data_IF_248904818798
#
_entry.id   IF_248904818798
#
_cell.length_a   1.000
_cell.length_b   1.000
_cell.length_c   1.000
_cell.angle_alpha   90.00
_cell.angle_beta   90.00
_cell.angle_gamma   90.00
#
_symmetry.space_group_name_H-M   'P 1'
#
loop_
_entity.id
_entity.type
_entity.pdbx_description
1 polymer ?
#
# COMPACT_ATOMS: atom_id res chain seq x y z
N UNK A 1 -10.58 -8.27 -19.37
CA UNK A 1 -10.61 -7.50 -18.02
C UNK A 1 -11.87 -6.81 -16.75
N UNK A 2 -12.88 -7.34 -17.86
CA UNK A 2 -13.90 -7.18 -16.90
C UNK A 2 -13.87 -7.26 -15.07
N UNK A 3 -13.14 -8.55 -14.69
CA UNK A 3 -13.05 -8.82 -13.57
C UNK A 3 -11.74 -8.50 -12.90
N UNK A 4 -11.12 -7.66 -13.81
CA UNK A 4 -9.63 -6.58 -13.03
C UNK A 4 -10.51 -5.65 -13.00
N UNK A 5 -11.29 -4.95 -13.25
CA UNK A 5 -11.96 -3.38 -13.47
C UNK A 5 -12.93 -3.54 -12.16
N UNK A 6 -13.88 -5.20 -11.94
CA UNK A 6 -14.50 -5.15 -10.98
C UNK A 6 -13.64 -5.21 -9.67
N UNK A 7 -12.57 -5.52 -9.46
CA UNK A 7 -12.06 -5.63 -8.09
C UNK A 7 -11.57 -4.40 -7.81
N UNK A 8 -10.98 -3.51 -8.55
CA UNK A 8 -10.14 -2.14 -8.48
C UNK A 8 -11.59 -0.93 -8.51
N UNK A 9 -12.78 -1.20 -8.80
CA UNK A 9 -13.98 -0.13 -9.21
C UNK A 9 -14.48 -0.12 -7.56
N UNK A 10 -14.82 -1.55 -7.82
CA UNK A 10 -15.21 -2.76 -6.25
C UNK A 10 -14.62 -1.97 -5.00
N UNK A 11 -13.11 -1.98 -4.90
CA UNK A 11 -12.38 -1.40 -4.16
C UNK A 11 -12.49 0.03 -3.35
N UNK A 12 -12.74 1.32 -4.70
CA UNK A 12 -12.82 2.22 -4.42
C UNK A 12 -14.02 2.75 -4.28
N UNK A 13 -15.01 2.46 -4.73
CA UNK A 13 -16.52 2.42 -4.20
C UNK A 13 -16.18 2.07 -2.72
N UNK A 14 -16.60 0.90 -2.39
CA UNK A 14 -16.30 0.63 -0.89
C UNK A 14 -15.84 2.05 0.19
N UNK A 15 -14.04 2.35 -0.18
CA UNK A 15 -13.71 3.42 -0.02
C UNK A 15 -14.42 4.56 0.12
N UNK A 16 -15.08 5.36 -0.77
CA UNK A 16 -15.60 5.78 -1.22
C UNK A 16 -17.03 6.07 -0.14
N UNK A 17 -17.73 4.64 -0.02
CA UNK A 17 -19.04 4.47 0.67
C UNK A 17 -18.32 4.76 2.33
N UNK A 18 -17.64 4.40 2.95
CA UNK A 18 -16.93 4.37 3.80
C UNK A 18 -17.28 5.95 4.77
N UNK A 19 -16.08 6.69 3.79
CA UNK A 19 -16.23 8.61 3.48
C UNK A 19 -17.55 9.19 4.06
N UNK A 20 -18.33 8.36 3.12
CA UNK A 20 -19.93 8.99 2.88
C UNK A 20 -20.64 8.58 4.38
N UNK A 21 -20.33 7.17 4.73
CA UNK A 21 -21.48 6.74 6.01
C UNK A 21 -20.33 7.41 7.49
N UNK A 22 -18.66 8.25 7.16
CA UNK A 22 -18.66 8.53 8.47
C UNK A 22 -19.38 10.00 8.04
N UNK A 23 -19.43 10.84 7.17
CA UNK A 23 -19.44 12.28 6.91
C UNK A 23 -21.30 12.35 7.60
N UNK A 24 -21.92 11.46 7.10
CA UNK A 24 -23.33 11.16 7.24
C UNK A 24 -23.63 11.15 8.72
N UNK A 25 -22.91 10.61 9.58
CA UNK A 25 -22.81 9.59 10.75
C UNK A 25 -21.41 10.15 11.52
N UNK A 26 -21.15 11.49 11.80
CA UNK A 26 -19.87 11.48 12.84
C UNK A 26 -20.03 11.32 14.09
N UNK A 27 -19.48 10.17 14.71
CA UNK A 27 -19.27 9.57 15.73
C UNK A 27 -17.97 9.17 15.78
N UNK A 28 -17.59 9.08 17.28
CA UNK A 28 -16.26 7.90 17.71
C UNK A 28 -16.52 6.09 16.97
N UNK A 29 -17.53 5.89 17.16
CA UNK A 29 -17.65 4.28 16.56
C UNK A 29 -17.60 4.21 15.53
N UNK A 30 -17.98 5.51 14.34
CA UNK A 30 -18.17 5.09 12.58
C UNK A 30 -16.80 5.24 12.57
N UNK A 31 -16.21 5.97 13.47
CA UNK A 31 -14.75 6.35 12.90
C UNK A 31 -13.82 5.03 13.44
N UNK A 32 -13.79 5.07 14.24
CA UNK A 32 -13.06 3.42 14.67
C UNK A 32 -13.71 2.10 13.57
N UNK A 33 -14.64 2.23 13.46
CA UNK A 33 -15.12 1.33 12.41
C UNK A 33 -14.58 1.59 11.06
N UNK A 34 -14.45 3.09 10.24
CA UNK A 34 -14.28 3.06 9.53
C UNK A 34 -12.67 3.06 8.90
N UNK A 35 -11.73 3.39 10.21
CA UNK A 35 -10.29 3.49 10.19
C UNK A 35 -10.23 1.72 10.50
N UNK A 36 -10.76 0.94 10.81
CA UNK A 36 -10.32 -0.68 10.48
C UNK A 36 -11.25 -1.07 9.11
N UNK A 37 -11.47 -0.63 8.69
CA UNK A 37 -12.17 -1.19 7.62
C UNK A 37 -11.41 -0.46 6.47
N UNK A 38 -10.80 0.95 6.42
CA UNK A 38 -10.36 1.39 5.51
C UNK A 38 -8.99 0.82 5.19
N UNK A 39 -8.21 0.50 6.35
CA UNK A 39 -7.05 -0.41 6.85
C UNK A 39 -6.82 -2.02 6.03
N UNK A 40 -8.06 -2.27 5.72
CA UNK A 40 -8.64 -3.97 4.97
C UNK A 40 -8.32 -3.19 3.54
N UNK A 41 -9.12 -2.33 2.99
CA UNK A 41 -9.03 -1.62 1.59
C UNK A 41 -7.89 -1.22 1.01
N UNK A 42 -6.98 -0.91 1.91
CA UNK A 42 -6.21 -0.56 1.56
C UNK A 42 -4.62 -1.83 1.16
N UNK A 43 -4.85 -2.80 2.04
CA UNK A 43 -4.43 -3.76 2.11
C UNK A 43 -5.02 -4.68 0.11
N UNK A 44 -6.28 -4.53 0.10
CA UNK A 44 -7.02 -4.61 -1.06
C UNK A 44 -6.35 -4.12 -1.96
N UNK A 45 -5.78 -2.72 -2.08
CA UNK A 45 -5.05 -1.77 -3.03
C UNK A 45 -3.62 -2.55 -3.20
N UNK A 46 -3.28 -2.99 -2.34
CA UNK A 46 -1.69 -3.84 -1.81
C UNK A 46 -1.54 -5.16 -2.80
N UNK A 47 -2.82 -5.63 -2.51
CA UNK A 47 -2.52 -6.98 -3.29
C UNK A 47 -3.09 -6.78 -4.93
N UNK A 48 -3.87 -5.42 -5.30
CA UNK A 48 -4.04 -5.67 -6.82
C UNK A 48 -3.10 -4.89 -7.01
N UNK A 49 -1.90 -4.24 -6.40
CA UNK A 49 -0.65 -4.02 -7.28
C UNK A 49 0.23 -5.02 -7.40
N UNK A 50 0.08 -5.92 -6.29
CA UNK A 50 0.73 -7.29 -6.78
C UNK A 50 0.71 -7.74 -7.84
N UNK A 51 -0.70 -8.44 -7.95
CA UNK A 51 -1.57 -8.70 -8.91
C UNK A 51 -0.81 -7.86 -10.55
N UNK A 52 -0.70 -6.69 -10.21
CA UNK A 52 -0.48 -5.81 -11.31
C UNK A 52 1.18 -5.90 -11.82
N UNK A 53 2.01 -6.35 -10.35
CA UNK A 53 3.23 -6.67 -10.71
C UNK A 53 3.20 -8.06 -11.78
N UNK A 54 2.92 -8.95 -11.46
CA UNK A 54 3.12 -9.91 -11.71
C UNK A 54 1.95 -10.06 -13.18
N UNK A 55 1.50 -8.77 -13.62
CA UNK A 55 0.64 -8.81 -14.92
C UNK A 55 -0.51 -9.50 -15.14
N UNK A 56 -1.25 -10.32 -13.76
CA UNK A 56 -2.09 -10.74 -14.20
C UNK A 56 -3.47 -10.62 -13.83
N UNK A 57 -3.89 -9.23 -13.23
CA UNK A 57 -4.84 -8.57 -12.79
C UNK A 57 -5.76 -8.32 -14.26
N UNK A 58 -4.68 -7.44 -15.00
CA UNK A 58 -5.16 -7.38 -16.39
C UNK A 58 -4.33 -7.93 -17.70
N UNK A 59 -5.26 -8.18 -18.90
CA UNK A 59 -4.71 -8.96 -20.08
C UNK A 59 -3.61 -7.84 -20.59
N UNK A 60 -4.03 -6.80 -20.54
CA UNK A 60 -3.06 -5.40 -20.96
C UNK A 60 -1.79 -5.52 -20.07
N UNK A 61 -0.75 -5.37 -20.47
CA UNK A 61 0.51 -5.24 -20.16
C UNK A 61 0.72 -3.55 -19.30
N UNK A 62 -0.08 -2.39 -20.37
CA UNK A 62 -0.20 -1.29 -20.69
C UNK A 62 -1.07 -1.20 -18.89
N UNK A 63 -2.27 -1.92 -18.90
CA UNK A 63 -3.26 -1.46 -17.85
C UNK A 63 -2.74 -2.03 -16.58
N UNK A 64 -2.53 -2.99 -16.35
CA UNK A 64 -1.54 -3.57 -15.53
C UNK A 64 -0.46 -2.63 -14.62
N UNK A 65 -0.07 -1.84 -15.91
CA UNK A 65 1.38 -0.59 -15.29
C UNK A 65 0.56 0.48 -15.11
N UNK A 66 -0.43 0.74 -15.54
CA UNK A 66 -1.05 2.25 -15.43
C UNK A 66 -2.00 1.84 -14.06
N UNK A 67 -2.81 1.04 -13.69
CA UNK A 67 -3.49 0.92 -12.72
C UNK A 67 -3.43 0.45 -11.53
N UNK A 68 -2.36 -0.18 -11.51
CA UNK A 68 -0.86 -1.01 -10.69
C UNK A 68 -0.54 0.31 -10.22
N UNK A 69 0.09 1.19 -11.05
CA UNK A 69 0.67 2.29 -10.77
C UNK A 69 0.00 3.39 -9.87
N UNK A 70 -1.40 3.78 -10.49
CA UNK A 70 -2.00 4.94 -9.90
C UNK A 70 -3.12 5.08 -9.39
N UNK A 71 -3.50 3.87 -9.40
CA UNK A 71 -5.24 3.15 -8.59
C UNK A 71 -5.08 2.44 -7.23
N UNK A 72 -3.88 1.87 -7.24
CA UNK A 72 -3.19 0.59 -6.40
C UNK A 72 -2.26 1.20 -5.08
N UNK A 73 -0.98 1.30 -6.25
CA UNK A 73 0.13 1.77 -5.40
C UNK A 73 0.33 3.24 -4.81
N UNK A 74 0.11 3.69 -5.69
CA UNK A 74 0.64 5.21 -5.25
C UNK A 74 -1.06 5.93 -3.89
N UNK A 75 -1.72 5.35 -3.79
CA UNK A 75 -2.76 6.00 -2.90
C UNK A 75 -2.46 5.26 -1.19
N UNK A 76 -1.17 3.85 -1.50
CA UNK A 76 -0.80 3.44 -0.63
C UNK A 76 0.10 3.95 -0.45
N UNK A 77 0.94 4.90 -0.79
CA UNK A 77 2.54 5.26 -0.49
C UNK A 77 3.18 4.63 -1.15
N UNK A 78 3.24 3.69 -2.02
CA UNK A 78 3.84 2.40 -2.61
C UNK A 78 4.55 2.98 -3.96
N UNK A 79 5.21 1.82 -4.80
CA UNK A 79 5.56 2.32 -6.45
C UNK A 79 5.69 0.93 -7.10
N UNK A 80 4.42 0.91 -7.55
CA UNK A 80 4.50 -0.83 -8.17
C UNK A 80 5.74 -1.07 -8.84
N UNK A 81 6.11 -0.39 -9.82
CA UNK A 81 7.59 -0.54 -10.61
C UNK A 81 8.86 -0.91 -9.94
N UNK A 82 8.51 -0.15 -8.22
CA UNK A 82 9.97 -0.84 -7.42
C UNK A 82 9.75 -2.04 -6.51
N UNK A 83 8.30 -2.17 -6.39
CA UNK A 83 7.74 -3.10 -5.67
C UNK A 83 7.91 -4.40 -6.50
N UNK A 84 6.71 -4.41 -7.88
CA UNK A 84 7.42 -5.37 -8.79
C UNK A 84 8.52 -5.70 -9.21
N UNK A 85 9.61 -5.03 -9.32
CA UNK A 85 11.23 -5.33 -9.52
C UNK A 85 11.69 -6.42 -8.38
N UNK A 86 11.35 -6.09 -6.85
CA UNK A 86 12.01 -6.78 -5.95
C UNK A 86 11.41 -7.81 -5.24
N UNK A 87 9.49 -7.85 -5.58
CA UNK A 87 9.20 -8.77 -5.42
C UNK A 87 9.46 -10.28 -6.95
N UNK A 88 9.78 -9.80 -7.48
CA UNK A 88 9.97 -10.89 -9.01
C UNK A 88 11.46 -11.31 -8.72
N UNK A 89 12.44 -10.65 -8.26
CA UNK A 89 13.79 -11.10 -7.89
C UNK A 89 13.32 -11.95 -6.67
N UNK A 90 12.65 -12.16 -5.75
CA UNK A 90 12.34 -12.79 -4.60
C UNK A 90 11.58 -14.32 -5.44
N UNK A 91 11.04 -13.97 -6.12
CA UNK A 91 10.13 -14.82 -6.87
C UNK A 91 11.13 -15.98 -7.35
N UNK A 92 12.06 -15.56 -8.04
CA UNK A 92 13.15 -15.86 -8.83
C UNK A 92 14.38 -16.24 -7.63
N UNK A 93 14.30 -16.06 -6.61
CA UNK A 93 15.49 -16.37 -5.73
C UNK A 93 15.04 -17.12 -4.27
N UNK A 94 14.04 -17.20 -4.27
CA UNK A 94 13.27 -17.41 -2.99
C UNK A 94 13.97 -18.95 -2.46
N UNK A 95 14.30 -18.75 -1.14
CA UNK A 95 14.80 -20.01 -0.32
C UNK A 95 16.28 -19.45 -0.62
N UNK A 96 17.14 -18.71 -1.40
CA UNK A 96 18.17 -18.78 -1.65
C UNK A 96 18.68 -17.72 -0.54
N UNK A 97 20.34 -17.80 -0.47
CA UNK A 97 20.99 -16.43 0.25
C UNK A 97 20.97 -14.81 -0.17
N UNK A 98 20.51 -15.57 -1.63
CA UNK A 98 20.20 -14.09 -2.44
C UNK A 98 19.09 -13.55 -2.82
N UNK A 99 18.28 -13.84 -1.98
CA UNK A 99 16.66 -13.85 -1.81
C UNK A 99 16.56 -12.48 -1.41
N UNK A 100 16.22 -10.84 -1.74
CA UNK A 100 15.72 -9.95 -0.81
C UNK A 100 14.95 -9.82 0.10
N UNK A 101 13.71 -10.91 0.40
CA UNK A 101 13.02 -11.00 1.32
C UNK A 101 13.89 -12.13 2.52
N UNK A 102 14.55 -12.92 2.48
CA UNK A 102 15.15 -13.72 3.04
C UNK A 102 15.08 -13.40 4.70
N UNK A 103 15.74 -12.00 4.91
CA UNK A 103 14.94 -11.74 6.10
C UNK A 103 13.81 -11.75 6.90
N UNK A 104 12.62 -11.62 6.03
CA UNK A 104 11.34 -11.58 6.36
C UNK A 104 10.98 -13.09 6.99
N UNK A 105 11.35 -14.53 6.88
CA UNK A 105 11.09 -15.43 7.06
C UNK A 105 12.18 -16.38 7.37
N UNK A 106 13.57 -16.24 7.27
CA UNK A 106 14.76 -16.99 7.59
C UNK A 106 14.89 -17.75 8.89
N UNK A 107 13.89 -17.07 9.93
CA UNK A 107 14.04 -17.31 11.29
C UNK A 107 12.94 -18.38 11.58
N UNK A 108 11.87 -18.65 10.81
CA UNK A 108 11.21 -19.57 10.54
C UNK A 108 11.33 -20.73 10.88
N UNK A 109 10.67 -21.87 11.76
CA UNK A 109 10.03 -21.77 12.54
C UNK A 109 9.88 -21.00 13.52
N UNK A 110 9.04 -19.71 14.16
CA UNK A 110 9.07 -18.84 15.26
C UNK A 110 8.98 -19.50 16.39
N UNK A 111 9.37 -19.13 17.67
CA UNK A 111 8.71 -19.74 19.23
C UNK A 111 7.42 -19.19 19.38
N UNK A 112 6.82 -19.83 20.31
CA UNK A 112 5.28 -18.80 20.45
C UNK A 112 5.36 -17.43 21.20
N UNK A 113 6.83 -17.58 22.31
CA UNK A 113 7.14 -15.83 22.24
C UNK A 113 7.56 -14.93 21.26
N UNK A 114 7.59 -15.30 20.40
CA UNK A 114 8.39 -14.59 19.59
C UNK A 114 7.24 -14.30 18.85
N UNK A 115 6.22 -15.19 18.24
CA UNK A 115 4.96 -15.12 17.69
C UNK A 115 4.19 -14.20 18.67
N UNK A 116 3.78 -14.24 19.72
CA UNK A 116 3.43 -13.12 20.79
C UNK A 116 3.93 -11.86 20.65
N UNK A 117 5.16 -11.57 20.81
CA UNK A 117 5.22 -10.47 20.84
C UNK A 117 5.18 -9.87 19.45
N UNK A 118 5.17 -10.32 18.23
CA UNK A 118 5.05 -9.59 16.49
C UNK A 118 3.47 -9.16 16.45
N UNK A 119 2.66 -10.10 17.14
CA UNK A 119 1.39 -9.98 16.95
C UNK A 119 0.94 -8.59 18.28
N UNK A 120 2.04 -8.69 19.53
CA UNK A 120 1.53 -7.19 20.10
C UNK A 120 1.59 -6.13 19.51
N UNK A 121 3.18 -6.27 19.11
CA UNK A 121 4.19 -5.19 17.99
C UNK A 121 3.12 -4.75 17.20
N UNK A 122 2.20 -5.37 16.31
CA UNK A 122 1.45 -5.19 14.96
C UNK A 122 0.35 -4.62 15.58
N UNK A 123 -0.31 -4.94 16.37
CA UNK A 123 -1.85 -4.41 17.01
C UNK A 123 -1.30 -3.48 17.90
N UNK A 124 -0.68 -3.26 18.60
CA UNK A 124 -0.04 -1.49 18.60
C UNK A 124 0.42 -0.43 18.10
N UNK A 125 0.29 -0.53 16.77
CA UNK A 125 0.62 0.14 15.84
C UNK A 125 2.17 0.72 15.49
N UNK A 126 3.09 -0.03 16.33
CA UNK A 126 4.47 -0.35 15.67
C UNK A 126 5.24 -0.37 14.78
N UNK A 127 4.59 -1.40 13.99
CA UNK A 127 5.45 -1.74 12.54
C UNK A 127 4.64 -0.43 12.00
N UNK A 128 3.38 0.05 12.03
CA UNK A 128 2.71 0.85 10.95
C UNK A 128 3.75 2.05 11.46
N UNK A 129 3.92 2.43 12.85
CA UNK A 129 4.39 3.49 12.77
C UNK A 129 6.30 3.54 12.21
N UNK A 130 6.78 2.54 12.52
CA UNK A 130 8.05 2.03 11.83
C UNK A 130 8.01 2.11 10.30
N UNK A 131 7.11 1.45 9.96
CA UNK A 131 6.70 1.87 8.17
C UNK A 131 6.37 3.07 7.63
N UNK A 132 5.70 4.04 8.38
CA UNK A 132 5.54 5.30 7.60
C UNK A 132 6.81 6.40 8.13
N UNK A 133 7.70 6.10 9.41
CA UNK A 133 8.73 6.44 9.66
C UNK A 133 9.42 6.37 8.84
N UNK A 134 10.18 5.79 8.49
CA UNK A 134 10.76 4.99 7.08
C UNK A 134 10.52 5.54 5.44
N UNK A 135 9.40 5.55 5.40
CA UNK A 135 8.26 6.51 4.37
C UNK A 135 8.60 7.91 4.39
N UNK A 136 8.81 8.58 5.47
CA UNK A 136 9.07 9.76 5.78
C UNK A 136 10.70 10.21 5.91
N UNK A 137 11.97 9.30 6.28
CA UNK A 137 13.19 9.24 5.86
C UNK A 137 13.36 9.18 4.50
N UNK A 138 12.81 7.94 4.19
CA UNK A 138 13.21 8.04 2.77
C UNK A 138 12.92 9.16 1.72
N UNK A 139 12.01 10.09 1.97
CA UNK A 139 11.61 10.95 1.73
C UNK A 139 12.07 11.90 1.71
N UNK A 140 13.06 12.24 2.91
CA UNK A 140 13.70 13.59 3.52
C UNK A 140 15.58 13.54 2.59
N UNK A 141 15.80 12.09 2.73
CA UNK A 141 16.58 11.56 1.90
C UNK A 141 16.76 11.73 0.24
N UNK A 142 15.56 11.19 -0.08
CA UNK A 142 15.38 11.77 -1.96
C UNK A 142 15.76 13.28 -2.22
N UNK A 143 15.08 14.01 -1.24
CA UNK A 143 15.20 15.77 -1.60
C UNK A 143 16.35 16.12 -1.55
N UNK A 144 17.95 15.22 -0.79
CA UNK A 144 18.95 15.73 -1.08
C UNK A 144 19.97 15.82 -2.50
N UNK A 145 20.06 16.62 -2.50
CA UNK A 145 20.75 17.02 -3.83
C UNK A 145 21.52 15.80 -4.70
N UNK A 146 21.90 14.83 -3.76
CA UNK A 146 22.62 13.82 -4.47
C UNK A 146 21.69 12.32 -5.12
N UNK A 147 20.51 12.74 -4.68
CA UNK A 147 19.13 11.42 -5.10
C UNK A 147 18.35 11.86 -5.72
N UNK A 148 17.89 12.93 -5.94
CA UNK A 148 16.84 13.37 -7.08
C UNK A 148 16.19 12.41 -8.14
N UNK A 149 16.71 11.63 -8.56
CA UNK A 149 16.31 10.55 -9.25
C UNK A 149 15.29 9.74 -8.58
N UNK A 150 15.33 9.62 -7.23
CA UNK A 150 14.64 8.73 -6.40
C UNK A 150 13.71 9.50 -5.34
N UNK A 151 13.87 10.61 -5.82
CA UNK A 151 12.22 12.09 -5.58
C UNK A 151 11.19 11.49 -6.30
N UNK A 152 11.42 11.14 -7.37
CA UNK A 152 10.12 11.30 -8.11
C UNK A 152 9.14 10.12 -7.86
N UNK A 153 8.93 8.96 -7.59
CA UNK A 153 7.87 8.25 -6.95
C UNK A 153 7.63 8.68 -5.60
N UNK A 154 8.30 9.30 -4.68
CA UNK A 154 7.60 10.07 -3.35
C UNK A 154 6.44 11.65 -4.00
N UNK A 155 7.12 12.55 -4.67
CA UNK A 155 6.39 13.16 -5.39
C UNK A 155 5.24 13.03 -6.00
N UNK A 156 4.99 11.80 -6.88
CA UNK A 156 3.82 11.06 -7.41
C UNK A 156 2.73 10.68 -6.03
N UNK A 157 3.22 10.32 -4.99
CA UNK A 157 2.94 9.70 -4.08
C UNK A 157 2.22 10.75 -3.41
N UNK A 158 2.84 11.88 -2.98
CA UNK A 158 2.32 13.04 -2.67
C UNK A 158 1.56 13.72 -3.38
N UNK A 159 1.68 13.58 -4.39
CA UNK A 159 0.33 14.73 -5.08
C UNK A 159 -0.88 13.94 -5.89
N UNK A 160 -0.69 12.21 -5.48
CA UNK A 160 -1.65 11.93 -5.15
C UNK A 160 -2.74 11.71 -3.84
N UNK A 161 -2.06 11.90 -2.51
CA UNK A 161 -2.32 12.24 -1.89
C UNK A 161 -3.34 13.65 -1.27
N UNK A 162 -3.11 14.28 -1.86
CA UNK A 162 -2.80 16.08 -1.97
C UNK A 162 -4.29 16.15 -3.03
N UNK A 163 -4.28 15.06 -4.52
CA UNK A 163 -5.85 15.16 -5.04
C UNK A 163 -6.76 14.62 -4.43
N UNK A 164 -6.12 13.18 -3.83
CA UNK A 164 -7.46 12.52 -2.75
C UNK A 164 -7.79 13.09 -1.65
N UNK A 165 -7.09 14.17 -1.03
CA UNK A 165 -7.19 15.05 -0.09
C UNK A 165 -8.14 16.12 -0.53
N UNK A 166 -7.87 17.05 -2.29
CA UNK A 166 -9.14 17.80 -2.27
C UNK A 166 -10.33 17.56 -2.67
N UNK A 167 -10.43 16.15 -2.88
CA UNK A 167 -11.65 15.36 -3.76
C UNK A 167 -12.62 15.27 -2.41
N UNK A 168 -11.96 14.72 -1.35
CA UNK A 168 -13.01 14.25 0.15
C UNK A 168 -13.10 16.25 0.42
N UNK A 169 -12.03 16.75 0.60
CA UNK A 169 -12.42 18.04 1.06
C UNK A 169 -13.62 18.56 0.36
N UNK A 170 -13.88 19.08 -1.15
CA UNK A 170 -14.74 18.97 -1.43
C UNK A 170 -15.77 18.30 -1.86
N UNK A 171 -16.12 17.10 -1.27
CA UNK A 171 -17.30 16.71 -0.72
C UNK A 171 -17.77 17.01 0.56
N UNK A 172 -17.28 17.62 1.06
CA UNK A 172 -17.66 18.37 2.72
C UNK A 172 -17.04 17.14 3.60
N UNK A 173 -16.26 16.14 3.14
CA UNK A 173 -15.78 15.43 4.10
C UNK A 173 -14.28 15.49 4.91
#
# INVERSE_FOLDING_TARGET
>A
DWQGWRLVLGNWLLIAATFAVVAAWPNPITIVLAVIFLASRQMGLSVMMHDCGHRSLFRSKRLNAVVGQWLCALPVMNDQPSYARGHLEHHAKSGSLADPDLSNYHAYPVSRASFKRKVIRDLSGQTGFKLMSSIVHGAAGALSKEKRASALPFVKQLLVQLVLFAILAACGI
#
